data_IF_192166440563
#
_entry.id   IF_192166440563
#
_cell.length_a   1.000
_cell.length_b   1.000
_cell.length_c   1.000
_cell.angle_alpha   90.00
_cell.angle_beta   90.00
_cell.angle_gamma   90.00
#
_symmetry.space_group_name_H-M   'P 1'
#
loop_
_entity.id
_entity.type
_entity.pdbx_description
1 polymer ?
#
# COMPACT_ATOMS: atom_id res chain seq x y z
N UNK A 1 -11.12 5.26 -30.57
CA UNK A 1 -12.04 4.51 -29.79
C UNK A 1 -13.30 5.15 -29.70
N UNK A 2 -14.51 4.30 -29.62
CA UNK A 2 -15.93 5.00 -29.29
C UNK A 2 -16.20 5.16 -27.91
N UNK A 3 -16.87 6.70 -27.37
CA UNK A 3 -17.30 6.27 -26.12
C UNK A 3 -17.94 4.99 -25.40
N UNK A 4 -18.42 3.98 -26.40
CA UNK A 4 -18.87 2.67 -26.18
C UNK A 4 -17.53 1.86 -25.62
N UNK A 5 -16.50 2.26 -26.52
CA UNK A 5 -15.62 1.38 -25.67
C UNK A 5 -14.80 2.27 -24.67
N UNK A 6 -14.59 3.14 -24.44
CA UNK A 6 -14.19 3.82 -23.36
C UNK A 6 -14.73 3.00 -21.75
N UNK A 7 -15.71 3.27 -21.92
CA UNK A 7 -17.05 2.78 -20.81
C UNK A 7 -16.84 1.54 -20.62
N UNK A 8 -16.31 0.49 -22.41
CA UNK A 8 -16.25 -0.98 -21.94
C UNK A 8 -14.97 -1.30 -21.01
N UNK A 9 -13.99 -0.80 -21.62
CA UNK A 9 -12.60 -0.91 -21.03
C UNK A 9 -12.60 -0.43 -19.43
N UNK A 10 -13.41 0.66 -19.19
CA UNK A 10 -13.43 1.06 -17.80
C UNK A 10 -13.81 -0.15 -16.73
N UNK A 11 -15.06 -0.47 -17.38
CA UNK A 11 -15.91 -1.43 -16.33
C UNK A 11 -14.73 -3.07 -16.34
N UNK A 12 -13.88 -3.40 -17.47
CA UNK A 12 -12.96 -4.23 -17.02
C UNK A 12 -12.29 -3.85 -16.25
N UNK A 13 -11.61 -2.64 -16.41
CA UNK A 13 -10.49 -2.66 -15.06
C UNK A 13 -10.93 -2.41 -13.80
N UNK A 14 -12.20 -1.68 -13.73
CA UNK A 14 -13.53 -2.00 -12.35
C UNK A 14 -13.19 -3.72 -11.95
N UNK A 15 -13.50 -4.45 -12.87
CA UNK A 15 -13.98 -5.77 -12.32
C UNK A 15 -12.49 -6.47 -12.44
N UNK A 16 -11.12 -6.43 -13.11
CA UNK A 16 -10.24 -6.56 -12.65
C UNK A 16 -9.59 -6.67 -11.20
N UNK A 17 -9.61 -4.98 -11.02
CA UNK A 17 -9.47 -4.36 -9.69
C UNK A 17 -10.66 -4.80 -8.46
N UNK A 18 -11.61 -5.49 -8.67
CA UNK A 18 -12.31 -6.16 -7.47
C UNK A 18 -13.28 -4.76 -7.15
N UNK A 19 -13.64 -3.63 -7.66
CA UNK A 19 -13.95 -2.22 -7.06
C UNK A 19 -15.54 -2.56 -6.76
N UNK A 20 -15.91 -2.96 -5.75
CA UNK A 20 -17.55 -3.15 -5.89
C UNK A 20 -18.35 -1.92 -6.21
N UNK A 21 -19.43 -2.10 -7.28
CA UNK A 21 -20.36 -1.26 -7.56
C UNK A 21 -21.08 0.02 -6.09
N UNK A 22 -21.12 -0.75 -5.13
CA UNK A 22 -21.75 -0.17 -3.78
C UNK A 22 -20.91 -0.48 -2.55
N UNK A 23 -21.17 0.32 -1.52
CA UNK A 23 -20.00 0.63 -0.61
C UNK A 23 -20.91 0.77 0.76
N UNK A 24 -20.57 -0.11 1.62
CA UNK A 24 -20.62 0.55 3.08
C UNK A 24 -20.00 0.06 3.97
N UNK A 25 -19.67 0.76 4.70
CA UNK A 25 -18.18 1.02 5.45
C UNK A 25 -17.98 0.29 7.02
N UNK A 26 -19.28 -0.35 7.37
CA UNK A 26 -19.28 -1.10 8.17
C UNK A 26 -19.33 -2.58 7.72
N UNK A 27 -20.14 -2.94 6.92
CA UNK A 27 -20.45 -3.92 6.42
C UNK A 27 -19.19 -4.56 5.20
N UNK A 28 -17.53 -3.21 5.03
CA UNK A 28 -16.66 -3.70 4.64
C UNK A 28 -15.32 -3.96 5.51
N UNK A 29 -15.30 -3.19 6.67
CA UNK A 29 -14.90 -3.44 8.08
C UNK A 29 -15.10 -5.03 8.33
N UNK A 30 -16.22 -5.14 8.56
CA UNK A 30 -17.04 -7.06 8.87
C UNK A 30 -16.28 -7.73 7.62
N UNK A 31 -16.47 -7.91 6.91
CA UNK A 31 -15.60 -8.34 5.38
C UNK A 31 -14.26 -8.93 5.72
N UNK A 32 -13.54 -7.45 5.96
CA UNK A 32 -11.92 -7.50 5.66
C UNK A 32 -11.66 -7.97 7.44
N UNK A 33 -12.25 -7.48 8.20
CA UNK A 33 -11.28 -8.00 9.83
C UNK A 33 -12.02 -9.91 9.35
N UNK A 34 -13.12 -10.47 8.71
CA UNK A 34 -12.84 -11.96 8.89
C UNK A 34 -12.09 -12.81 7.38
N UNK A 35 -11.96 -11.59 6.53
CA UNK A 35 -10.96 -11.83 5.63
C UNK A 35 -9.71 -12.48 5.81
N UNK A 36 -8.87 -11.87 7.33
CA UNK A 36 -7.94 -11.63 7.62
C UNK A 36 -7.54 -12.86 8.89
N UNK A 37 -8.57 -12.73 9.56
CA UNK A 37 -8.97 -13.45 10.34
C UNK A 37 -8.91 -14.99 10.74
N UNK A 38 -9.68 -15.74 8.77
CA UNK A 38 -10.23 -16.38 8.47
C UNK A 38 -8.72 -17.58 7.47
N UNK A 39 -7.73 -15.90 6.94
CA UNK A 39 -6.46 -16.71 6.30
C UNK A 39 -5.02 -16.77 7.11
N UNK A 40 -5.35 -16.02 8.16
CA UNK A 40 -4.46 -16.31 9.27
C UNK A 40 -5.05 -17.83 9.75
N UNK A 41 -6.04 -18.13 10.40
CA UNK A 41 -6.43 -19.06 10.80
C UNK A 41 -5.98 -20.55 9.93
N UNK A 42 -6.15 -20.14 8.71
CA UNK A 42 -6.14 -21.32 7.54
C UNK A 42 -4.62 -21.64 7.42
N UNK A 43 -3.60 -20.81 7.57
CA UNK A 43 -2.40 -20.83 7.47
C UNK A 43 -1.99 -21.62 8.81
N UNK A 44 -2.66 -21.70 10.03
CA UNK A 44 -1.81 -22.02 11.18
C UNK A 44 -1.35 -20.80 11.77
N UNK A 45 -0.81 -19.47 11.09
CA UNK A 45 0.40 -18.89 11.90
C UNK A 45 -0.39 -17.89 12.76
N UNK A 46 0.47 -17.18 13.48
CA UNK A 46 0.29 -16.50 14.53
C UNK A 46 0.27 -14.84 14.76
N UNK A 47 0.96 -14.41 13.65
CA UNK A 47 1.47 -13.29 14.18
C UNK A 47 1.04 -12.50 12.27
N UNK A 48 0.47 -11.31 12.46
CA UNK A 48 0.50 -9.70 11.43
C UNK A 48 1.58 -9.28 11.70
N UNK A 49 2.22 -8.97 10.52
CA UNK A 49 3.47 -7.59 10.72
C UNK A 49 2.52 -6.29 9.63
N UNK A 50 3.05 -5.35 9.95
CA UNK A 50 2.91 -4.21 9.03
C UNK A 50 3.89 -3.20 9.93
N UNK A 51 4.36 -2.08 8.62
CA UNK A 51 4.54 -0.58 8.59
C UNK A 51 3.14 0.14 9.09
N UNK A 52 3.54 1.08 10.12
CA UNK A 52 2.92 2.34 10.15
C UNK A 52 3.50 3.43 9.96
N UNK A 53 3.01 4.75 8.79
CA UNK A 53 3.55 5.21 8.52
C UNK A 53 3.03 6.36 8.31
N UNK A 54 2.03 6.39 9.16
CA UNK A 54 1.02 7.43 9.46
C UNK A 54 0.27 7.91 8.77
N UNK A 55 0.16 7.67 7.48
CA UNK A 55 -0.78 7.53 6.27
C UNK A 55 -1.78 7.02 6.31
N UNK A 56 -3.07 7.28 5.91
CA UNK A 56 -4.48 6.82 6.35
C UNK A 56 -4.15 5.22 5.70
N UNK A 57 -3.49 4.85 4.66
CA UNK A 57 -4.21 3.15 4.43
C UNK A 57 -3.38 2.40 5.23
N UNK A 58 -1.76 2.48 6.06
CA UNK A 58 -1.18 2.22 7.17
C UNK A 58 -2.09 1.93 8.21
N UNK A 59 -2.75 3.13 8.46
CA UNK A 59 -3.37 3.11 9.48
C UNK A 59 -5.18 2.57 9.48
N UNK A 60 -5.29 2.20 8.35
CA UNK A 60 -6.78 1.38 7.95
C UNK A 60 -6.60 0.08 8.45
N UNK A 61 -5.37 -0.43 7.54
CA UNK A 61 -4.97 -2.10 7.44
C UNK A 61 -4.54 -2.28 8.90
N UNK A 62 -3.93 -1.31 9.57
CA UNK A 62 -3.27 -1.87 10.64
C UNK A 62 -4.49 -1.86 11.99
N UNK A 63 -5.20 -1.28 11.79
CA UNK A 63 -6.46 -1.20 12.66
C UNK A 63 -7.36 -2.45 12.36
N UNK A 64 -7.90 -3.03 11.21
CA UNK A 64 -8.46 -3.67 10.71
C UNK A 64 -7.86 -5.11 10.84
N UNK A 65 -5.97 -5.58 11.11
CA UNK A 65 -5.40 -6.34 11.17
C UNK A 65 -5.45 -6.77 12.75
N UNK A 66 -5.32 -5.14 13.99
CA UNK A 66 -5.71 -5.25 15.32
C UNK A 66 -7.36 -5.96 15.74
N UNK A 67 -8.16 -5.57 14.82
CA UNK A 67 -9.44 -6.13 15.21
C UNK A 67 -9.38 -7.74 14.82
N UNK A 68 -8.72 -8.07 13.39
CA UNK A 68 -8.85 -9.64 13.47
C UNK A 68 -8.37 -10.40 14.57
N UNK A 69 -7.34 -9.70 14.98
CA UNK A 69 -6.13 -10.73 15.97
C UNK A 69 -6.92 -10.73 17.50
N UNK A 70 -7.79 -9.43 17.51
CA UNK A 70 -8.21 -9.01 18.95
C UNK A 70 -9.82 -10.53 18.34
N UNK A 71 -10.23 -10.17 17.75
CA UNK A 71 -11.77 -11.26 17.30
C UNK A 71 -11.28 -13.01 17.80
N UNK A 72 -9.61 -13.21 16.53
CA UNK A 72 -8.97 -14.88 16.67
C UNK A 72 -9.12 -15.08 18.11
N UNK A 73 -8.42 -14.19 18.96
CA UNK A 73 -7.96 -14.20 20.34
C UNK A 73 -9.39 -14.78 21.27
N UNK A 74 -10.61 -13.92 21.05
CA UNK A 74 -11.66 -14.00 21.49
C UNK A 74 -12.44 -15.41 21.25
N UNK A 75 -12.07 -16.05 20.20
CA UNK A 75 -12.22 -17.44 19.49
C UNK A 75 -11.34 -18.57 20.07
N UNK A 76 -10.62 -17.98 20.78
CA UNK A 76 -9.66 -19.11 21.34
C UNK A 76 -8.20 -19.38 20.88
N UNK A 77 -8.07 -18.51 19.57
CA UNK A 77 -6.99 -18.56 18.65
C UNK A 77 -5.86 -18.01 19.14
N UNK A 78 -4.51 -18.38 19.26
CA UNK A 78 -3.50 -17.13 20.07
C UNK A 78 -2.98 -16.55 18.33
N UNK A 79 -3.54 -15.36 18.45
CA UNK A 79 -3.16 -14.25 17.51
C UNK A 79 -2.46 -13.09 17.82
N UNK A 80 -1.52 -12.17 17.42
CA UNK A 80 -1.16 -11.07 17.87
C UNK A 80 -0.53 -10.04 16.25
N UNK A 81 -0.85 -8.90 16.65
CA UNK A 81 -0.22 -8.36 15.22
C UNK A 81 0.85 -7.03 16.01
N UNK A 82 1.86 -6.82 15.23
CA UNK A 82 3.14 -5.92 15.37
C UNK A 82 3.24 -5.15 14.31
N UNK A 83 2.93 -3.67 15.08
CA UNK A 83 2.93 -2.59 13.69
C UNK A 83 4.55 -2.42 13.90
N UNK A 84 4.94 -1.98 13.09
CA UNK A 84 6.54 -1.86 13.04
C UNK A 84 6.54 0.23 12.49
N UNK A 85 7.39 0.92 12.95
CA UNK A 85 7.85 2.35 12.93
C UNK A 85 9.03 1.95 11.53
N UNK A 86 9.28 2.35 10.74
CA UNK A 86 10.17 2.21 9.78
C UNK A 86 11.07 3.53 9.20
N UNK A 87 11.62 4.30 10.05
CA UNK A 87 11.52 5.62 9.60
C UNK A 87 13.10 5.66 8.73
N UNK A 88 13.27 6.67 8.01
CA UNK A 88 14.74 6.74 7.94
C UNK A 88 15.61 7.65 8.23
N UNK A 89 16.50 7.30 9.18
CA UNK A 89 16.93 8.54 10.31
C UNK A 89 15.90 8.64 11.21
N UNK A 90 16.18 10.43 10.82
CA UNK A 90 14.74 11.21 11.28
C UNK A 90 13.83 11.61 10.58
N UNK A 91 12.29 10.92 11.37
CA UNK A 91 10.94 11.37 10.27
C UNK A 91 10.48 12.52 10.71
N UNK A 92 10.42 13.37 9.72
CA UNK A 92 9.50 14.89 9.88
C UNK A 92 8.52 15.09 10.41
N UNK A 93 7.51 13.72 10.13
CA UNK A 93 5.83 13.55 10.70
C UNK A 93 6.06 12.74 11.64
N UNK A 94 6.76 12.42 12.69
CA UNK A 94 6.60 11.57 13.74
C UNK A 94 5.22 11.74 14.24
N UNK A 95 5.32 12.45 14.32
CA UNK A 95 3.88 13.08 14.86
C UNK A 95 2.52 12.24 14.51
N UNK A 96 2.54 12.34 13.55
CA UNK A 96 1.31 11.28 12.72
C UNK A 96 1.50 10.44 12.85
N UNK A 97 2.51 9.58 12.87
CA UNK A 97 3.01 7.90 12.41
C UNK A 97 2.84 7.54 14.08
N UNK A 98 3.10 8.40 15.26
CA UNK A 98 2.68 7.94 16.60
C UNK A 98 1.14 8.23 16.53
N UNK A 99 -0.01 9.29 16.09
CA UNK A 99 -1.06 9.62 16.40
C UNK A 99 -1.85 8.12 15.93
N UNK A 100 -1.22 7.70 14.24
CA UNK A 100 -1.22 6.65 13.43
C UNK A 100 -1.25 5.36 14.52
N UNK A 101 -0.38 5.24 15.31
CA UNK A 101 -0.14 4.24 16.05
C UNK A 101 -1.35 3.86 17.65
N UNK A 102 -1.37 5.37 17.74
CA UNK A 102 -2.52 5.38 18.95
C UNK A 102 -3.41 5.03 18.75
N UNK A 103 -4.01 5.10 17.20
CA UNK A 103 -5.75 4.88 16.42
C UNK A 103 -5.39 3.32 16.50
N UNK A 104 -4.48 2.39 15.51
CA UNK A 104 -3.94 1.25 15.46
C UNK A 104 -4.03 0.79 16.72
N UNK A 105 -3.34 0.78 18.11
CA UNK A 105 -3.34 -0.17 19.05
C UNK A 105 -2.96 -1.52 18.90
N UNK A 106 -2.10 -1.54 18.43
CA UNK A 106 -1.29 -2.85 18.06
C UNK A 106 -1.10 -3.37 19.40
N UNK A 107 -0.88 -4.60 19.17
CA UNK A 107 -0.29 -5.86 20.77
C UNK A 107 1.15 -5.27 20.56
N UNK A 108 1.73 -5.38 19.71
CA UNK A 108 3.29 -4.90 20.30
C UNK A 108 3.62 -3.79 18.90
N UNK A 109 4.72 -2.82 19.23
CA UNK A 109 5.51 -1.93 18.84
C UNK A 109 6.77 -1.83 18.37
N UNK A 110 7.16 -2.15 17.19
CA UNK A 110 8.91 -2.30 16.82
C UNK A 110 9.32 -1.01 16.18
N UNK A 111 10.52 -0.52 16.71
CA UNK A 111 10.68 0.43 15.38
C UNK A 111 12.50 0.02 14.91
N UNK A 112 12.41 0.00 13.45
CA UNK A 112 13.66 -0.53 12.28
C UNK A 112 13.73 0.51 11.83
N UNK A 113 14.80 1.59 11.99
CA UNK A 113 15.65 2.68 10.93
C UNK A 113 16.74 1.80 10.01
N UNK A 114 15.99 2.04 8.71
CA UNK A 114 16.14 1.50 7.60
C UNK A 114 17.49 1.99 7.11
N UNK A 115 17.64 3.42 7.46
CA UNK A 115 18.80 4.23 7.29
C UNK A 115 20.15 3.56 6.88
N UNK A 116 20.74 2.79 8.09
CA UNK A 116 21.88 2.17 7.77
C UNK A 116 22.12 0.89 6.31
N UNK A 117 20.62 0.11 6.20
CA UNK A 117 20.83 -0.85 5.21
C UNK A 117 20.53 0.08 4.39
N UNK A 118 19.69 0.87 3.79
CA UNK A 118 19.66 1.62 2.37
C UNK A 118 21.08 2.49 2.55
N UNK A 119 22.07 2.93 2.87
CA UNK A 119 22.58 3.78 2.87
C UNK A 119 23.97 2.50 2.10
N UNK A 120 23.76 1.80 3.00
CA UNK A 120 24.95 0.69 2.67
C UNK A 120 24.60 -0.26 1.34
N UNK A 121 23.77 0.05 1.05
CA UNK A 121 23.35 -0.94 -0.57
C UNK A 121 23.43 0.23 -1.64
N UNK A 122 22.71 1.58 -1.26
CA UNK A 122 23.73 2.57 -1.83
C UNK A 122 24.94 2.47 -2.72
N UNK A 123 25.44 2.50 -1.19
CA UNK A 123 27.14 2.89 -1.53
C UNK A 123 27.84 1.76 -2.32
N UNK A 124 27.23 0.38 -1.68
CA UNK A 124 27.35 -0.96 -2.68
C UNK A 124 27.24 -0.68 -4.27
N UNK A 125 26.24 -0.22 -4.68
CA UNK A 125 26.15 0.04 -5.48
C UNK A 125 27.09 1.13 -6.73
N UNK A 126 27.34 2.18 -5.71
CA UNK A 126 27.59 2.93 -6.45
C UNK A 126 30.00 2.71 -6.29
N UNK A 127 30.35 1.86 -5.27
CA UNK A 127 31.35 0.76 -5.48
C UNK A 127 31.29 -0.20 -6.01
N UNK A 128 30.27 -0.40 -7.09
CA UNK A 128 30.30 -1.38 -8.01
C UNK A 128 30.90 -0.89 -9.32
N UNK A 129 31.21 0.82 -9.38
CA UNK A 129 31.22 1.20 -11.23
C UNK A 129 29.58 1.82 -11.42
N UNK A 130 28.63 1.37 -10.83
CA UNK A 130 27.79 2.20 -11.35
C UNK A 130 27.62 3.67 -10.94
N UNK A 131 27.59 4.09 -12.41
CA UNK A 131 27.40 5.67 -12.90
C UNK A 131 25.62 5.66 -12.79
N UNK A 132 25.09 7.04 -12.22
CA UNK A 132 23.31 7.77 -12.02
C UNK A 132 24.08 8.35 -13.28
N UNK A 133 22.85 8.99 -14.21
CA UNK A 133 22.94 9.51 -15.35
C UNK A 133 22.85 11.10 -14.48
N UNK A 134 22.17 11.66 -13.23
CA UNK A 134 21.66 12.41 -12.29
C UNK A 134 21.57 12.08 -11.10
N UNK A 135 21.84 13.34 -10.62
CA UNK A 135 21.64 13.31 -8.68
C UNK A 135 20.38 12.67 -8.70
N UNK A 136 19.06 13.32 -9.28
CA UNK A 136 17.71 13.00 -9.88
C UNK A 136 17.77 11.43 -9.42
N UNK A 137 18.34 10.93 -10.55
CA UNK A 137 17.84 9.41 -10.67
C UNK A 137 18.67 8.69 -9.33
N UNK A 138 19.78 9.13 -8.94
CA UNK A 138 20.50 8.41 -7.70
C UNK A 138 19.38 8.56 -6.85
N UNK A 139 18.96 9.91 -6.67
CA UNK A 139 17.76 9.81 -5.35
C UNK A 139 16.63 8.72 -5.84
N UNK A 140 16.12 8.90 -6.57
CA UNK A 140 14.87 7.84 -7.14
C UNK A 140 15.40 6.62 -6.68
N UNK A 141 16.19 5.83 -7.16
CA UNK A 141 17.25 4.64 -6.88
C UNK A 141 17.25 4.61 -5.33
N UNK A 142 17.70 5.64 -5.03
CA UNK A 142 17.45 5.16 -3.03
C UNK A 142 16.37 5.47 -3.00
N UNK A 143 15.03 6.18 -3.17
CA UNK A 143 14.40 5.92 -2.57
C UNK A 143 13.91 4.61 -2.80
N UNK A 144 13.34 3.67 -3.91
CA UNK A 144 12.95 2.43 -4.22
C UNK A 144 13.97 1.39 -3.24
N UNK A 145 14.83 1.45 -2.85
CA UNK A 145 15.97 0.92 -2.35
C UNK A 145 15.36 0.68 -0.75
N UNK A 146 15.26 2.18 -0.17
CA UNK A 146 14.40 2.12 0.99
C UNK A 146 13.12 1.63 0.96
N UNK A 147 12.33 1.33 0.20
CA UNK A 147 11.01 1.04 0.15
C UNK A 147 11.51 -0.62 0.00
N UNK A 148 12.40 -1.38 -0.16
CA UNK A 148 12.75 -2.83 -0.49
C UNK A 148 13.22 -2.81 1.24
N UNK A 149 14.37 -2.12 1.43
CA UNK A 149 14.51 -2.43 2.95
C UNK A 149 13.20 -2.68 4.06
N UNK A 150 12.88 -1.34 3.67
CA UNK A 150 10.78 -1.58 5.08
C UNK A 150 10.70 -2.82 4.75
N UNK A 151 10.37 -3.27 3.42
CA UNK A 151 9.50 -4.86 3.17
C UNK A 151 10.64 -5.82 3.98
N UNK A 152 11.88 -5.73 3.82
CA UNK A 152 13.18 -6.48 4.55
C UNK A 152 12.83 -6.57 5.94
N UNK A 153 12.55 -5.69 6.37
CA UNK A 153 12.59 -5.70 7.70
C UNK A 153 11.10 -6.34 8.24
N UNK A 154 10.13 -6.05 7.51
CA UNK A 154 8.73 -6.61 7.75
C UNK A 154 9.10 -8.13 8.06
N UNK A 155 9.64 -8.51 6.91
CA UNK A 155 10.03 -9.83 6.46
C UNK A 155 10.45 -10.70 7.38
N UNK A 156 11.61 -9.80 7.99
CA UNK A 156 12.68 -10.02 8.79
C UNK A 156 11.77 -10.83 10.26
N UNK A 157 10.76 -9.95 10.93
CA UNK A 157 10.18 -9.77 11.92
C UNK A 157 9.13 -11.14 11.43
N UNK A 158 8.22 -10.95 10.49
CA UNK A 158 7.16 -12.27 10.28
C UNK A 158 7.71 -13.94 10.38
N UNK A 159 9.27 -13.70 9.96
CA UNK A 159 9.70 -14.96 9.75
C UNK A 159 10.15 -15.71 11.21
N UNK A 160 10.88 -14.33 12.30
CA UNK A 160 10.98 -15.02 13.38
C UNK A 160 9.85 -14.88 14.34
N UNK A 161 8.59 -14.57 14.23
CA UNK A 161 7.38 -14.33 14.69
C UNK A 161 6.24 -15.43 13.65
N UNK A 162 6.56 -16.35 13.21
CA UNK A 162 5.38 -16.76 12.23
C UNK A 162 4.51 -16.37 12.32
N UNK A 163 5.08 -15.18 11.27
CA UNK A 163 4.02 -14.71 11.03
C UNK A 163 4.00 -14.36 9.51
N UNK A 164 3.09 -13.24 9.23
CA UNK A 164 2.71 -12.53 7.30
C UNK A 164 2.52 -11.16 7.70
N UNK A 165 3.12 -10.75 6.31
CA UNK A 165 3.30 -9.30 5.62
C UNK A 165 2.08 -8.92 5.80
N UNK A 166 1.28 -7.86 6.39
CA UNK A 166 -0.08 -7.35 5.68
C UNK A 166 0.71 -6.27 4.39
N UNK A 167 0.48 -6.11 3.33
CA UNK A 167 0.33 -4.93 2.47
C UNK A 167 -0.90 -4.19 2.74
N UNK A 168 -0.86 -3.04 1.81
CA UNK A 168 -1.60 -1.71 2.21
C UNK A 168 -2.20 -1.25 0.70
N UNK A 169 -1.78 -2.28 -0.69
CA UNK A 169 -2.34 -1.74 -2.02
C UNK A 169 -3.97 -1.67 -1.67
N UNK A 170 -4.16 -0.99 -2.38
CA UNK A 170 -6.01 -0.72 -2.92
C UNK A 170 -5.95 -0.43 -4.42
N UNK A 171 -7.42 -0.39 -4.39
CA UNK A 171 -7.49 -0.56 -6.25
C UNK A 171 -7.30 1.04 -6.78
N UNK A 172 -6.93 2.42 -6.11
CA UNK A 172 -6.35 3.47 -6.71
C UNK A 172 -5.11 3.19 -6.86
N UNK A 173 -4.09 2.43 -5.83
CA UNK A 173 -2.75 2.40 -6.18
C UNK A 173 -2.55 1.43 -7.25
N UNK A 174 -3.32 0.44 -7.07
CA UNK A 174 -2.94 -0.50 -8.28
C UNK A 174 -2.84 -0.02 -9.95
N UNK A 175 -4.14 0.58 -9.74
CA UNK A 175 -4.56 1.26 -11.22
C UNK A 175 -3.34 2.29 -11.73
N UNK A 176 -2.65 3.24 -10.32
CA UNK A 176 -1.80 3.93 -11.13
C UNK A 176 0.10 3.34 -10.98
N UNK A 177 -0.09 1.85 -10.32
CA UNK A 177 0.91 1.37 -10.08
C UNK A 177 1.72 1.89 -9.42
N UNK A 178 1.49 2.66 -8.34
CA UNK A 178 2.33 3.02 -7.34
C UNK A 178 2.38 2.66 -5.91
N UNK A 179 3.28 2.08 -6.49
CA UNK A 179 3.90 1.71 -5.46
C UNK A 179 5.51 0.81 -5.67
N UNK A 180 6.77 0.88 -5.11
CA UNK A 180 7.79 0.15 -5.26
C UNK A 180 7.59 -1.41 -5.55
N UNK A 181 7.90 -1.96 -6.98
CA UNK A 181 7.68 -3.28 -7.04
C UNK A 181 9.17 -4.22 -5.97
N UNK A 182 8.10 -4.93 -5.26
CA UNK A 182 8.93 -5.92 -4.23
C UNK A 182 9.21 -4.80 -3.10
N UNK A 183 8.78 -3.84 -2.98
CA UNK A 183 8.87 -2.90 -1.85
C UNK A 183 7.71 -3.03 -0.77
N UNK A 184 6.60 -1.96 -1.03
CA UNK A 184 5.84 -2.18 0.10
C UNK A 184 4.76 -3.19 -1.09
N UNK A 185 4.77 -2.70 -2.13
CA UNK A 185 3.99 -3.95 -3.62
C UNK A 185 4.03 -5.53 -2.95
N UNK A 186 5.12 -5.68 -2.52
CA UNK A 186 5.50 -7.11 -1.61
C UNK A 186 5.09 -7.46 -0.53
N UNK A 187 4.16 -8.53 -0.43
CA UNK A 187 3.27 -8.41 0.87
C UNK A 187 2.24 -10.04 0.58
N UNK A 188 2.16 -10.26 2.10
CA UNK A 188 1.44 -11.80 1.66
C UNK A 188 -0.13 -11.69 1.88
N UNK A 189 -0.84 -10.50 2.24
CA UNK A 189 -2.49 -10.07 2.28
C UNK A 189 -2.39 -9.03 2.60
N UNK A 190 -3.32 -8.77 1.24
CA UNK A 190 -4.23 -7.49 0.93
C UNK A 190 -5.61 -7.07 1.65
N UNK A 191 -5.46 -6.31 3.05
CA UNK A 191 -6.82 -5.83 3.46
C UNK A 191 -7.26 -5.19 2.20
N UNK A 192 -6.53 -4.02 1.96
CA UNK A 192 -7.48 -2.86 1.21
C UNK A 192 -7.95 -2.96 0.00
N UNK A 193 -7.20 -3.94 -0.48
CA UNK A 193 -8.05 -4.71 -2.04
C UNK A 193 -9.34 -4.46 -2.15
N UNK A 194 -9.36 -3.57 -3.70
CA UNK A 194 -11.06 -3.47 -4.14
C UNK A 194 -10.95 -1.92 -3.67
N UNK A 195 -10.62 -1.60 -2.94
CA UNK A 195 -11.03 0.49 -2.34
C UNK A 195 -10.54 1.26 -3.26
N UNK A 196 -11.08 1.81 -3.10
CA UNK A 196 -10.89 3.49 -3.66
C UNK A 196 -10.22 4.14 -2.60
N UNK A 197 -9.44 5.27 -3.08
CA UNK A 197 -8.90 5.93 -1.59
C UNK A 197 -10.30 6.68 -0.88
N UNK A 198 -10.95 7.23 -1.19
CA UNK A 198 -11.88 7.97 -0.45
C UNK A 198 -13.18 6.71 0.55
N UNK A 199 -12.97 5.16 0.05
CA UNK A 199 -13.55 4.40 0.87
C UNK A 199 -12.38 3.79 1.66
N UNK A 200 -10.86 3.97 1.47
CA UNK A 200 -10.31 3.57 2.59
C UNK A 200 -10.74 4.97 3.61
N UNK A 201 -10.66 6.21 3.25
CA UNK A 201 -10.74 7.48 4.16
C UNK A 201 -12.14 6.99 4.80
N UNK A 202 -12.91 6.42 4.13
CA UNK A 202 -14.23 6.04 4.71
C UNK A 202 -14.63 4.94 6.16
N UNK A 203 -14.04 3.74 5.36
CA UNK A 203 -13.36 3.19 6.22
C UNK A 203 -12.71 3.32 7.90
N UNK A 204 -11.40 4.11 7.42
CA UNK A 204 -11.20 4.57 8.59
C UNK A 204 -11.82 5.66 9.60
N UNK A 205 -12.59 6.25 8.87
CA UNK A 205 -13.32 7.48 10.21
C UNK A 205 -14.57 6.30 10.47
N UNK A 206 -14.90 5.38 9.90
CA UNK A 206 -16.04 4.76 10.54
C UNK A 206 -15.40 3.78 11.98
N UNK A 207 -13.77 3.33 11.63
CA UNK A 207 -13.19 2.77 12.77
C UNK A 207 -12.70 3.59 13.73
N UNK A 208 -12.78 5.09 13.79
CA UNK A 208 -12.66 5.94 14.38
C UNK A 208 -12.26 7.14 14.72
N UNK A 209 -11.32 6.44 13.23
CA UNK A 209 -9.72 7.81 12.90
C UNK A 209 -10.32 9.28 12.94
N UNK A 210 -9.38 9.99 13.29
CA UNK A 210 -9.38 11.41 13.33
C UNK A 210 -9.44 11.61 12.20
N UNK A 211 -9.64 13.19 11.69
CA UNK A 211 -9.60 13.68 10.61
C UNK A 211 -8.03 14.19 9.97
N UNK A 212 -6.86 14.44 10.92
CA UNK A 212 -5.62 14.44 10.55
C UNK A 212 -4.96 13.04 10.37
N UNK A 213 -5.05 11.92 10.84
CA UNK A 213 -5.13 10.46 10.08
C UNK A 213 -5.81 10.57 8.54
N UNK A 214 -7.36 10.77 8.34
CA UNK A 214 -7.96 10.55 7.62
C UNK A 214 -7.84 11.20 6.08
N UNK A 215 -7.60 12.50 6.49
CA UNK A 215 -6.97 13.54 5.67
C UNK A 215 -5.88 14.08 5.27
N UNK A 216 -4.90 12.99 6.17
CA UNK A 216 -3.29 13.41 6.05
C UNK A 216 -3.01 13.22 4.02
N UNK A 217 -2.38 14.09 3.96
CA UNK A 217 -1.63 14.49 2.26
C UNK A 217 -1.21 12.94 1.76
N UNK A 218 -1.51 12.31 1.12
CA UNK A 218 -0.61 10.97 0.56
C UNK A 218 0.73 11.41 0.39
N UNK A 219 1.96 10.72 0.62
CA UNK A 219 2.86 10.73 0.43
C UNK A 219 3.79 9.94 0.08
N UNK A 220 4.79 9.05 -0.44
CA UNK A 220 5.64 7.95 -0.51
C UNK A 220 6.58 8.20 0.63
N UNK A 221 7.14 9.36 0.57
CA UNK A 221 8.34 10.04 1.27
C UNK A 221 9.61 9.54 0.95
N UNK A 222 9.46 8.80 0.10
CA UNK A 222 10.88 8.28 -0.49
C UNK A 222 11.97 9.26 -1.37
N UNK A 223 11.76 10.27 -1.49
CA UNK A 223 13.15 11.24 -2.35
C UNK A 223 13.45 12.17 -1.36
N UNK A 224 14.88 12.27 -1.40
CA UNK A 224 15.34 13.29 0.00
C UNK A 224 15.35 14.49 -0.89
N UNK A 225 15.68 14.78 -2.37
CA UNK A 225 15.53 16.13 -3.04
C UNK A 225 14.10 17.11 -3.14
N UNK A 226 13.37 16.05 -2.91
CA UNK A 226 11.84 16.42 -2.92
C UNK A 226 10.98 15.44 -1.63
N UNK A 227 11.06 15.64 -0.58
CA UNK A 227 10.50 14.69 0.96
C UNK A 227 9.35 15.43 0.64
N UNK A 228 8.17 14.37 1.07
CA UNK A 228 7.49 14.46 1.27
C UNK A 228 6.20 15.20 -0.38
N UNK A 229 6.54 14.66 -1.83
CA UNK A 229 5.94 15.02 -2.94
C UNK A 229 4.95 14.71 -2.76
N UNK A 230 3.82 15.39 -2.79
CA UNK A 230 2.60 14.44 -2.83
C UNK A 230 1.76 13.47 -3.96
N UNK A 231 1.36 12.57 -4.10
CA UNK A 231 1.46 11.61 -5.38
C UNK A 231 0.09 12.23 -6.67
N UNK A 232 -0.60 13.19 -6.45
CA UNK A 232 -1.07 13.89 -7.30
C UNK A 232 -0.47 14.51 -8.18
N UNK A 233 0.64 15.30 -7.94
CA UNK A 233 1.88 15.94 -8.22
C UNK A 233 2.53 14.98 -9.04
N UNK A 234 2.60 13.34 -8.91
CA UNK A 234 3.27 12.74 -9.62
C UNK A 234 2.41 12.14 -10.84
N UNK A 235 1.29 12.21 -10.46
CA UNK A 235 0.06 11.71 -11.49
C UNK A 235 -0.25 12.34 -12.80
N UNK A 236 -0.19 13.41 -12.11
CA UNK A 236 -1.17 14.92 -12.79
C UNK A 236 -2.57 14.62 -12.92
N UNK A 237 -3.24 13.68 -11.74
CA UNK A 237 -4.49 13.68 -11.51
C UNK A 237 -4.99 13.23 -10.08
N UNK A 238 -5.80 13.75 -9.64
CA UNK A 238 -6.34 13.64 -8.26
C UNK A 238 -6.54 12.24 -7.95
N UNK A 239 -6.57 11.99 -6.96
CA UNK A 239 -7.28 10.78 -6.00
C UNK A 239 -8.51 10.78 -6.30
N UNK A 240 -9.68 11.94 -6.33
CA UNK A 240 -11.08 12.00 -6.53
C UNK A 240 -11.02 11.56 -7.91
N UNK A 241 -10.48 12.54 -8.97
CA UNK A 241 -10.77 11.77 -10.37
C UNK A 241 -10.33 10.07 -10.57
N UNK A 242 -8.81 9.99 -9.72
CA UNK A 242 -8.95 8.46 -9.86
C UNK A 242 -9.95 7.24 -9.45
N UNK A 243 -10.11 7.61 -8.68
CA UNK A 243 -11.56 7.49 -7.63
C UNK A 243 -12.94 7.44 -8.94
N UNK A 244 -13.45 8.71 -9.00
CA UNK A 244 -14.31 8.78 -10.07
C UNK A 244 -14.36 7.91 -11.28
N UNK A 245 -12.88 7.64 -11.29
CA UNK A 245 -12.84 6.45 -12.60
C UNK A 245 -13.20 4.76 -12.39
N UNK A 246 -12.93 4.73 -10.93
CA UNK A 246 -12.90 3.28 -9.93
C UNK A 246 -14.12 2.88 -9.53
N UNK A 247 -14.77 4.48 -9.89
CA UNK A 247 -16.50 3.95 -9.52
C UNK A 247 -17.63 4.29 -10.38
N UNK A 248 -16.67 4.09 -11.85
CA UNK A 248 -18.07 4.06 -13.22
C UNK A 248 -18.17 5.20 -13.29
N UNK A 249 -17.69 6.63 -12.62
CA UNK A 249 -18.12 7.97 -12.56
C UNK A 249 -17.76 8.48 -14.44
N UNK A 250 -18.70 9.25 -15.06
CA UNK A 250 -17.79 9.55 -16.17
C UNK A 250 -16.73 10.52 -15.59
N UNK A 251 -15.59 10.52 -16.32
CA UNK A 251 -14.62 11.32 -16.41
C UNK A 251 -14.00 12.31 -17.37
N UNK A 252 -13.16 12.55 -17.39
CA UNK A 252 -12.47 13.71 -18.51
C UNK A 252 -11.63 12.86 -19.46
N UNK A 253 -11.86 13.26 -20.53
CA UNK A 253 -10.77 12.42 -21.61
C UNK A 253 -9.19 12.36 -21.18
N UNK A 254 -8.53 13.45 -20.47
CA UNK A 254 -7.78 13.57 -20.00
C UNK A 254 -6.76 12.45 -18.72
N UNK A 255 -8.00 12.46 -18.17
CA UNK A 255 -8.24 11.70 -16.64
C UNK A 255 -7.99 10.18 -17.24
N UNK A 256 -9.03 9.99 -18.15
CA UNK A 256 -8.99 8.53 -19.03
C UNK A 256 -7.86 8.06 -19.62
N UNK A 257 -7.06 9.31 -20.19
CA UNK A 257 -5.93 8.60 -20.66
C UNK A 257 -5.00 8.45 -20.21
N UNK A 258 -4.64 9.29 -18.95
CA UNK A 258 -3.31 9.15 -18.12
C UNK A 258 -3.40 8.18 -17.28
N UNK A 259 -4.96 7.77 -17.25
CA UNK A 259 -5.11 6.34 -16.16
C UNK A 259 -4.67 5.19 -16.96
N UNK A 260 -5.17 5.03 -17.96
CA UNK A 260 -4.77 3.93 -18.89
C UNK A 260 -3.42 3.73 -19.31
N UNK A 261 -3.11 4.91 -19.25
CA UNK A 261 -1.38 5.13 -19.88
C UNK A 261 -0.05 4.36 -18.49
N UNK A 262 -0.88 4.93 -17.28
CA UNK A 262 -0.38 4.19 -15.98
C UNK A 262 -0.63 2.75 -15.55
N UNK A 263 -1.97 2.31 -15.82
CA UNK A 263 -2.40 1.25 -15.58
C UNK A 263 -1.70 0.26 -16.85
N UNK A 264 -1.77 0.56 -17.91
CA UNK A 264 -0.99 -0.54 -19.16
C UNK A 264 0.72 -0.94 -18.68
N UNK A 265 1.04 0.64 -18.36
CA UNK A 265 2.04 0.77 -18.09
C UNK A 265 2.92 0.05 -17.07
N UNK A 266 2.08 -0.34 -15.65
CA UNK A 266 2.59 -0.66 -15.23
C UNK A 266 1.90 -2.19 -14.52
N UNK A 267 1.41 -2.40 -15.59
CA UNK A 267 0.71 -4.44 -15.76
C UNK A 267 1.53 -5.01 -15.11
N UNK A 268 2.95 -5.06 -15.99
CA UNK A 268 4.15 -6.07 -14.49
C UNK A 268 4.35 -5.86 -13.55
N UNK A 269 4.08 -5.15 -12.76
CA UNK A 269 3.46 -4.64 -11.44
C UNK A 269 2.75 -5.54 -10.61
N UNK A 270 1.43 -5.67 -11.52
CA UNK A 270 0.68 -6.49 -11.03
C UNK A 270 0.37 -8.17 -11.46
N UNK A 271 1.12 -8.59 -12.05
CA UNK A 271 1.67 -9.51 -12.65
C UNK A 271 3.02 -10.53 -11.92
N UNK A 272 2.91 -11.82 -11.79
CA UNK A 272 3.83 -12.40 -11.41
C UNK A 272 4.94 -12.30 -12.61
N UNK A 273 6.16 -12.50 -12.39
CA UNK A 273 6.91 -12.85 -13.00
C UNK A 273 6.45 -13.26 -14.39
N UNK A 274 6.90 -12.64 -15.57
CA UNK A 274 6.53 -12.64 -16.73
C UNK A 274 7.16 -13.99 -17.12
N UNK A 275 6.38 -15.23 -17.80
CA UNK A 275 6.94 -16.59 -18.57
C UNK A 275 6.97 -16.77 -19.73
N UNK A 276 7.92 -17.15 -20.76
CA UNK A 276 7.52 -17.47 -22.10
C UNK A 276 6.09 -18.03 -22.51
N UNK A 277 5.06 -18.35 -21.52
CA UNK A 277 3.86 -18.53 -21.74
C UNK A 277 2.89 -17.18 -21.87
N UNK A 278 3.26 -16.26 -21.52
CA UNK A 278 2.61 -15.20 -21.19
C UNK A 278 2.50 -14.35 -21.98
N UNK A 279 3.64 -14.64 -23.56
CA UNK A 279 4.01 -13.86 -24.24
C UNK A 279 4.00 -14.75 -25.94
N UNK A 280 3.63 -13.86 -26.95
CA UNK A 280 2.87 -12.94 -26.55
C UNK A 280 1.51 -13.37 -26.21
N UNK A 281 0.65 -11.90 -25.67
CA UNK A 281 -0.66 -12.19 -25.12
C UNK A 281 -1.89 -12.49 -25.80
N UNK A 282 -2.04 -14.00 -25.49
CA UNK A 282 -3.73 -13.97 -26.49
C UNK A 282 -4.97 -13.18 -26.38
#
# INVERSE_FOLDING_TARGET
MTSADYASRQRAIIAELNVAPQFDADAEIARRVDFLAQYLRSTGLRTYVLGISGGVDSSTAGRLAQLSVEKLRADGYDARFIAMRLPNGVQNDEADAQRALAFVRADEELTVDVKPAADAMLASLVASGHAFETPAQQDFVHGNIKARERMIAQYAVAGARRGIVIGTDHAAESLMGFFTKFGDGGADILPLAGLSKRRVRAVARALGGDELIVMKVPTADLEELRPLRPDEHAYGVTYDEIDDFLEGKPVSDNVYETVLRFYDGSRHKRALPYTPFDWPAA
#
